data_IF_586111068025
#
_entry.id   IF_586111068025
#
_cell.length_a   1.000
_cell.length_b   1.000
_cell.length_c   1.000
_cell.angle_alpha   90.00
_cell.angle_beta   90.00
_cell.angle_gamma   90.00
#
_symmetry.space_group_name_H-M   'P 1'
#
loop_
_entity.id
_entity.type
_entity.pdbx_description
1 polymer ?
#
# COMPACT_ATOMS: atom_id res chain seq x y z
N UNK A 1 29.84 -3.61 3.51
CA UNK A 1 28.84 -3.65 2.50
C UNK A 1 28.26 -2.06 2.71
N UNK A 2 28.15 -1.30 1.62
CA UNK A 2 28.24 0.00 2.01
C UNK A 2 25.92 -0.25 2.31
N UNK A 3 25.81 1.25 3.12
CA UNK A 3 24.17 1.04 3.73
C UNK A 3 23.83 1.25 2.57
N UNK A 4 22.88 0.21 1.94
CA UNK A 4 21.54 0.41 1.38
C UNK A 4 20.43 0.90 1.59
N UNK A 5 19.46 2.03 0.78
CA UNK A 5 18.42 2.31 0.78
C UNK A 5 17.56 1.28 1.32
N UNK A 6 16.55 0.92 2.43
CA UNK A 6 15.52 0.14 2.54
C UNK A 6 14.62 0.37 1.36
N UNK A 7 14.19 -0.26 0.54
CA UNK A 7 12.63 -0.55 -0.12
C UNK A 7 11.12 -0.97 0.76
N UNK A 8 10.22 -0.07 0.76
CA UNK A 8 9.03 -0.35 1.21
C UNK A 8 7.99 -1.18 0.42
N UNK A 9 7.55 -1.78 0.32
CA UNK A 9 6.17 -2.23 -0.82
C UNK A 9 4.94 -1.80 -0.19
N UNK A 10 4.06 -1.28 -0.68
CA UNK A 10 2.80 -1.22 0.50
C UNK A 10 2.34 -2.29 0.44
N UNK A 11 1.03 -3.12 0.67
CA UNK A 11 0.57 -4.31 0.49
C UNK A 11 -1.46 -3.91 1.18
N UNK A 12 -1.43 -3.15 1.66
CA UNK A 12 -3.19 -2.21 2.53
C UNK A 12 -4.00 -2.68 1.15
N UNK A 13 -3.62 -2.48 0.30
CA UNK A 13 -4.65 -2.14 -1.06
C UNK A 13 -5.01 -3.91 -1.90
N UNK A 14 -4.32 -4.63 -1.47
CA UNK A 14 -4.33 -5.74 -1.73
C UNK A 14 -4.26 -7.32 -0.72
N UNK A 15 -3.18 -7.54 0.08
CA UNK A 15 -2.61 -8.51 1.13
C UNK A 15 -3.13 -8.25 2.39
N UNK A 16 -3.22 -6.70 2.40
CA UNK A 16 -3.93 -6.34 3.90
C UNK A 16 -5.28 -6.53 4.35
N UNK A 17 -6.03 -5.67 2.88
CA UNK A 17 -7.41 -6.22 3.12
C UNK A 17 -7.78 -7.59 2.92
N UNK A 18 -6.92 -8.23 2.36
CA UNK A 18 -7.44 -9.95 2.00
C UNK A 18 -7.59 -10.34 3.29
N UNK A 19 -6.10 -10.74 4.13
CA UNK A 19 -5.92 -10.96 5.52
C UNK A 19 -6.87 -10.85 6.49
N UNK A 20 -7.21 -9.23 6.52
CA UNK A 20 -7.78 -8.47 7.94
C UNK A 20 -9.18 -8.45 7.37
N UNK A 21 -10.08 -8.31 6.17
CA UNK A 21 -11.66 -8.00 5.87
C UNK A 21 -12.08 -8.72 4.93
N UNK A 22 -11.21 -10.05 4.60
CA UNK A 22 -11.93 -10.94 3.86
C UNK A 22 -12.00 -10.19 2.27
N UNK A 23 -10.83 -9.45 1.98
CA UNK A 23 -11.29 -8.83 0.66
C UNK A 23 -12.28 -8.09 0.48
N UNK A 24 -12.93 -7.37 0.80
CA UNK A 24 -14.15 -6.73 1.12
C UNK A 24 -14.07 -5.36 1.57
N UNK A 25 -12.81 -4.91 1.30
CA UNK A 25 -12.59 -3.56 0.51
C UNK A 25 -13.33 -2.29 -0.50
N UNK A 26 -14.43 -1.90 -0.50
CA UNK A 26 -14.76 -1.49 -1.48
C UNK A 26 -13.94 -0.44 -2.30
N UNK A 27 -13.93 -0.30 -3.61
CA UNK A 27 -13.07 0.73 -4.33
C UNK A 27 -13.53 2.69 -3.63
N UNK A 28 -14.78 2.44 -3.77
CA UNK A 28 -15.10 4.37 -2.82
C UNK A 28 -14.38 4.71 -1.58
N UNK A 29 -14.00 3.55 -0.82
CA UNK A 29 -12.74 2.97 0.15
C UNK A 29 -11.46 3.74 0.20
N UNK A 30 -10.92 3.44 -1.34
CA UNK A 30 -9.64 3.24 -1.43
C UNK A 30 -9.29 4.79 -2.18
N UNK A 31 -10.22 5.29 -3.25
CA UNK A 31 -9.91 6.40 -3.94
C UNK A 31 -9.30 7.59 -3.21
N UNK A 32 -10.18 8.07 -2.07
CA UNK A 32 -9.65 9.16 -1.16
C UNK A 32 -8.26 8.86 -1.10
N UNK A 33 -7.40 7.95 -0.53
CA UNK A 33 -6.01 7.55 -0.12
C UNK A 33 -5.38 7.62 -1.15
N UNK A 34 -5.16 7.33 -2.43
CA UNK A 34 -4.72 6.67 -3.38
C UNK A 34 -3.16 8.29 -4.14
N UNK A 35 -3.85 9.51 -3.89
CA UNK A 35 -2.94 10.39 -4.30
C UNK A 35 -1.89 10.59 -2.77
N UNK A 36 -2.14 10.53 -2.01
CA UNK A 36 -1.32 10.40 -0.55
C UNK A 36 0.02 9.09 -0.44
N UNK A 37 -0.48 8.01 -1.37
CA UNK A 37 -0.21 7.13 -1.05
C UNK A 37 1.15 6.61 -2.28
N UNK A 38 0.85 7.33 -3.40
CA UNK A 38 1.33 7.71 -4.64
C UNK A 38 2.67 8.51 -4.12
N UNK A 39 2.22 10.15 -3.24
CA UNK A 39 3.55 10.89 -2.95
C UNK A 39 4.46 10.10 -1.43
N UNK A 40 3.89 9.03 -1.11
CA UNK A 40 4.68 8.13 -0.09
C UNK A 40 5.79 8.08 -0.39
N UNK A 41 6.33 7.70 -1.63
CA UNK A 41 7.40 7.00 -2.19
C UNK A 41 7.78 5.88 -1.90
N UNK A 42 6.63 4.68 -1.95
CA UNK A 42 6.88 3.44 -1.98
C UNK A 42 7.68 2.90 -3.13
N UNK A 43 8.43 1.48 -3.32
CA UNK A 43 8.77 1.45 -3.85
C UNK A 43 7.95 0.56 -5.23
N UNK A 44 6.71 -0.02 -4.58
CA UNK A 44 5.55 -0.69 -5.18
C UNK A 44 4.31 -0.35 -4.48
N UNK A 45 3.09 -0.34 -5.34
CA UNK A 45 2.00 -0.28 -4.50
C UNK A 45 1.31 -1.07 -5.13
#
# INVERSE_FOLDING_TARGET
MPKQKVQFMETVLRDGQQSLIATRMPLSDILPILDKMDAAGYASL
#
